data_IF_237089380025
#
_entry.id   IF_237089380025
#
_cell.length_a   1.000
_cell.length_b   1.000
_cell.length_c   1.000
_cell.angle_alpha   90.00
_cell.angle_beta   90.00
_cell.angle_gamma   90.00
#
_symmetry.space_group_name_H-M   'P 1'
#
loop_
_entity.id
_entity.type
_entity.pdbx_description
1 polymer ?
#
# COMPACT_ATOMS: atom_id res chain seq x y z
N UNK A 1 4.76 13.03 -30.30
CA UNK A 1 5.92 11.95 -29.94
C UNK A 1 5.44 11.20 -29.36
N UNK A 2 5.61 10.16 -29.58
CA UNK A 2 5.61 8.63 -28.75
C UNK A 2 7.27 8.36 -28.60
N UNK A 3 7.68 8.31 -27.21
CA UNK A 3 9.09 7.78 -26.32
C UNK A 3 9.12 6.61 -27.09
N UNK A 4 10.82 6.04 -27.54
CA UNK A 4 10.89 4.43 -27.89
C UNK A 4 10.75 3.46 -26.56
N UNK A 5 10.07 2.83 -26.92
CA UNK A 5 9.16 1.65 -25.59
C UNK A 5 10.91 1.23 -25.35
N UNK A 6 10.65 0.93 -23.61
CA UNK A 6 11.97 0.84 -23.22
C UNK A 6 11.42 -0.08 -21.97
N UNK A 7 12.32 -1.37 -21.21
CA UNK A 7 11.68 -2.08 -20.27
C UNK A 7 11.86 -0.98 -19.08
N UNK A 8 13.35 -0.12 -19.08
CA UNK A 8 13.33 1.20 -17.78
C UNK A 8 12.61 1.88 -17.96
N UNK A 9 11.72 2.39 -19.00
CA UNK A 9 10.92 2.97 -19.19
C UNK A 9 9.46 2.60 -18.41
N UNK A 10 9.17 1.10 -19.04
CA UNK A 10 8.10 0.39 -17.90
C UNK A 10 8.54 0.37 -16.53
N UNK A 11 9.82 0.06 -15.94
CA UNK A 11 10.22 0.06 -14.32
C UNK A 11 9.88 1.54 -14.17
N UNK A 12 9.84 2.48 -14.64
CA UNK A 12 9.55 3.99 -14.37
C UNK A 12 8.26 4.00 -13.92
N UNK A 13 7.65 3.59 -15.14
CA UNK A 13 6.05 4.27 -14.90
C UNK A 13 5.80 2.98 -14.25
N UNK A 14 5.99 1.83 -14.03
CA UNK A 14 5.29 1.16 -12.55
C UNK A 14 5.34 1.58 -11.30
N UNK A 15 6.59 2.41 -10.97
CA UNK A 15 7.44 3.22 -9.83
C UNK A 15 6.26 4.43 -9.54
N UNK A 16 5.88 4.85 -10.81
CA UNK A 16 5.14 5.81 -10.24
C UNK A 16 3.75 5.53 -10.15
N UNK A 17 3.32 4.47 -10.62
CA UNK A 17 1.99 3.40 -10.21
C UNK A 17 2.15 3.48 -9.40
N UNK A 18 2.90 2.75 -8.06
CA UNK A 18 3.25 2.11 -7.15
C UNK A 18 2.87 3.05 -6.43
N UNK A 19 3.58 4.76 -6.53
CA UNK A 19 3.09 5.47 -5.60
C UNK A 19 2.32 6.03 -5.47
N UNK A 20 1.10 6.44 -6.84
CA UNK A 20 0.49 7.03 -7.01
C UNK A 20 -0.91 6.11 -6.30
N UNK A 21 -0.72 4.54 -6.12
CA UNK A 21 -1.72 3.87 -5.65
C UNK A 21 -0.91 4.07 -4.09
N UNK A 22 -0.44 4.21 -3.33
CA UNK A 22 -0.23 4.04 -2.04
C UNK A 22 -0.38 5.50 -1.41
N UNK A 23 -0.21 6.25 -2.42
CA UNK A 23 -0.78 7.95 -1.69
C UNK A 23 -1.92 8.13 -2.03
N UNK A 24 -2.74 7.91 -3.11
CA UNK A 24 -3.68 8.21 -3.39
C UNK A 24 -3.80 9.45 -4.38
N UNK A 25 -2.39 9.99 -4.48
CA UNK A 25 -2.50 11.17 -4.70
C UNK A 25 -1.66 11.11 -6.94
N UNK A 26 -2.54 12.00 -7.30
CA UNK A 26 -2.08 11.94 -9.30
C UNK A 26 -0.59 12.34 -8.96
N UNK A 27 -0.01 11.94 -10.32
CA UNK A 27 1.32 12.65 -10.18
C UNK A 27 1.15 13.82 -10.99
N UNK A 28 0.33 14.14 -11.75
CA UNK A 28 -0.27 15.15 -12.35
C UNK A 28 -0.91 16.11 -11.29
N UNK A 29 -0.72 16.25 -9.77
CA UNK A 29 -2.03 16.80 -9.13
C UNK A 29 -1.20 18.30 -8.77
N UNK A 30 -1.50 19.20 -8.81
CA UNK A 30 -1.31 20.41 -8.34
C UNK A 30 -0.32 20.32 -7.37
N UNK A 31 -0.46 19.38 -6.01
CA UNK A 31 1.21 19.67 -5.24
C UNK A 31 2.60 19.50 -5.73
N UNK A 32 2.27 18.71 -7.37
CA UNK A 32 4.12 18.28 -7.83
C UNK A 32 4.35 19.17 -9.20
N UNK A 33 3.97 20.28 -8.76
CA UNK A 33 4.40 21.44 -9.59
C UNK A 33 5.58 22.23 -9.52
N UNK A 34 6.62 23.16 -9.86
CA UNK A 34 7.51 23.56 -9.63
C UNK A 34 8.94 22.60 -9.19
N UNK A 35 9.05 21.80 -10.17
CA UNK A 35 9.48 20.57 -10.07
C UNK A 35 9.68 19.63 -8.31
N UNK A 36 8.92 19.59 -7.87
CA UNK A 36 8.26 18.69 -6.97
C UNK A 36 7.75 17.16 -7.65
N UNK A 37 8.04 16.42 -7.24
CA UNK A 37 7.26 15.04 -7.77
C UNK A 37 7.19 14.23 -7.06
N UNK A 38 6.03 13.54 -7.14
CA UNK A 38 5.59 11.99 -6.49
C UNK A 38 6.56 11.88 -5.89
N UNK A 39 7.57 11.55 -6.60
CA UNK A 39 9.15 10.32 -6.44
C UNK A 39 9.47 11.04 -5.22
N UNK A 40 10.30 12.52 -5.13
CA UNK A 40 10.55 13.22 -3.87
C UNK A 40 10.11 13.33 -3.10
N UNK A 41 8.34 13.72 -2.67
CA UNK A 41 8.00 13.81 -2.23
C UNK A 41 7.51 12.41 -1.47
N UNK A 42 7.99 11.18 -2.01
CA UNK A 42 7.73 9.98 -0.98
C UNK A 42 8.90 9.60 -0.02
N UNK A 43 10.10 9.88 -1.07
CA UNK A 43 11.09 9.97 -0.91
C UNK A 43 11.66 11.07 0.75
N UNK A 44 10.93 12.02 1.15
CA UNK A 44 11.16 12.99 1.82
C UNK A 44 10.50 12.47 3.10
N UNK A 45 9.56 11.65 2.92
CA UNK A 45 8.68 11.11 4.12
C UNK A 45 9.35 9.88 4.45
N UNK A 46 10.40 8.76 4.00
CA UNK A 46 10.63 7.65 4.52
C UNK A 46 11.90 8.28 5.20
N UNK A 47 12.27 7.06 6.69
CA UNK A 47 11.03 5.70 7.04
C UNK A 47 9.95 6.61 7.78
N UNK A 48 10.40 7.25 8.44
CA UNK A 48 9.59 7.86 9.62
C UNK A 48 8.21 8.50 9.76
N UNK A 49 7.64 9.23 8.40
CA UNK A 49 6.57 9.87 8.08
C UNK A 49 5.72 9.12 6.96
N UNK A 50 5.86 7.33 6.53
CA UNK A 50 5.10 6.79 5.70
C UNK A 50 3.77 7.31 6.10
N UNK A 51 3.22 6.84 7.22
CA UNK A 51 1.74 7.43 7.39
C UNK A 51 1.07 8.40 7.31
N UNK A 52 2.08 9.06 7.10
CA UNK A 52 1.76 11.16 6.38
C UNK A 52 1.23 11.21 5.28
N UNK A 53 1.63 10.28 4.35
CA UNK A 53 1.94 10.38 3.44
C UNK A 53 0.85 9.13 2.45
N UNK A 54 0.47 8.06 3.33
CA UNK A 54 0.18 6.56 2.36
C UNK A 54 -1.54 7.32 2.37
N UNK A 55 -2.40 6.68 1.62
CA UNK A 55 -4.02 6.72 1.54
C UNK A 55 -4.81 6.33 2.77
N UNK A 56 -5.49 7.31 4.03
CA UNK A 56 -6.16 6.54 5.16
C UNK A 56 -6.64 5.63 4.41
N UNK A 57 -7.51 5.23 3.35
CA UNK A 57 -7.91 3.61 3.40
C UNK A 57 -7.53 2.71 3.39
N UNK A 58 -6.15 2.83 2.93
CA UNK A 58 -5.50 1.43 2.86
C UNK A 58 -4.80 1.24 4.73
N UNK A 59 -4.95 2.42 5.76
CA UNK A 59 -5.01 2.48 7.04
C UNK A 59 -6.15 1.58 8.05
N UNK A 60 -7.54 1.35 6.77
CA UNK A 60 -8.33 0.67 7.77
C UNK A 60 -8.52 -0.78 7.67
N UNK A 61 -8.49 -1.97 8.55
CA UNK A 61 -8.71 -2.75 8.68
C UNK A 61 -10.10 -3.33 8.73
N UNK A 62 -10.51 -3.74 7.29
CA UNK A 62 -11.98 -4.32 7.01
C UNK A 62 -11.60 -5.86 7.25
N UNK A 63 -12.33 -6.24 8.57
CA UNK A 63 -12.61 -7.95 8.82
C UNK A 63 -13.18 -8.09 7.55
N UNK A 64 -12.63 -9.04 6.74
CA UNK A 64 -12.99 -10.20 5.64
C UNK A 64 -13.94 -11.24 6.97
N UNK A 65 -15.06 -11.13 7.31
CA UNK A 65 -16.01 -11.33 8.05
C UNK A 65 -15.79 -12.96 7.18
N UNK A 66 -15.03 -13.95 7.64
CA UNK A 66 -15.11 -14.77 7.52
C UNK A 66 -16.09 -15.54 8.24
N UNK A 67 -17.14 -15.91 6.77
CA UNK A 67 -18.77 -16.20 6.99
C UNK A 67 -18.27 -18.11 7.15
N UNK A 68 -18.09 -18.43 8.61
CA UNK A 68 -18.64 -19.19 8.94
C UNK A 68 -20.01 -19.02 10.07
N UNK A 69 -20.87 -18.55 9.51
CA UNK A 69 -22.34 -18.74 10.09
C UNK A 69 -22.80 -19.77 9.64
N UNK A 70 -22.82 -20.83 10.44
CA UNK A 70 -23.33 -21.57 10.82
C UNK A 70 -23.96 -21.27 11.96
N UNK A 71 -25.28 -20.44 11.95
CA UNK A 71 -26.12 -20.97 13.12
C UNK A 71 -27.43 -19.55 12.87
N UNK A 72 -28.42 -20.66 13.02
CA UNK A 72 -29.79 -20.29 12.73
C UNK A 72 -30.35 -19.21 13.50
N UNK A 73 -31.38 -18.53 13.18
CA UNK A 73 -32.73 -17.89 13.75
C UNK A 73 -32.42 -16.72 14.78
N UNK A 74 -32.83 -15.38 13.89
CA UNK A 74 -34.06 -14.45 14.39
C UNK A 74 -34.55 -13.31 14.29
N UNK A 75 -36.02 -12.91 14.04
CA UNK A 75 -36.19 -11.59 13.28
C UNK A 75 -35.96 -10.39 14.40
N UNK A 76 -35.64 -9.37 13.64
CA UNK A 76 -36.06 -8.12 14.24
C UNK A 76 -35.25 -6.87 13.95
N UNK A 77 -35.72 -6.19 13.34
CA UNK A 77 -36.14 -4.79 12.42
C UNK A 77 -34.49 -3.78 12.56
N UNK A 78 -34.73 -3.64 10.86
CA UNK A 78 -34.01 -2.95 10.19
C UNK A 78 -34.12 -1.07 10.42
N UNK A 79 -33.20 -0.91 10.97
CA UNK A 79 -32.27 0.68 11.07
C UNK A 79 -31.35 0.94 10.30
N UNK A 80 -31.55 1.53 8.98
CA UNK A 80 -30.44 1.85 7.89
C UNK A 80 -29.78 2.52 9.03
N UNK A 81 -29.04 2.58 10.06
CA UNK A 81 -27.75 2.73 10.29
C UNK A 81 -26.29 2.65 9.36
N UNK A 82 -25.84 4.00 8.45
CA UNK A 82 -24.68 3.95 7.89
C UNK A 82 -23.92 3.32 8.52
N UNK A 83 -22.94 2.54 7.66
CA UNK A 83 -22.12 1.52 8.90
C UNK A 83 -20.78 2.75 8.90
N UNK A 84 -20.47 3.44 9.94
CA UNK A 84 -20.00 4.20 10.72
C UNK A 84 -18.03 3.18 10.67
N UNK A 85 -17.64 3.54 9.90
CA UNK A 85 -16.17 2.95 10.44
C UNK A 85 -15.70 2.71 11.56
N UNK A 86 -15.98 1.84 12.27
CA UNK A 86 -15.28 1.92 13.36
C UNK A 86 -13.83 1.59 13.30
N UNK A 87 -12.83 2.47 13.83
CA UNK A 87 -11.39 2.30 13.73
C UNK A 87 -11.11 1.41 14.66
N UNK A 88 -10.69 0.08 14.39
CA UNK A 88 -10.04 -0.52 15.67
C UNK A 88 -8.96 -0.19 15.81
N UNK A 89 -8.61 0.00 16.87
CA UNK A 89 -6.92 0.24 16.74
C UNK A 89 -6.06 -0.90 17.12
N UNK A 90 -5.44 -1.39 15.62
CA UNK A 90 -5.07 -1.94 15.18
C UNK A 90 -3.48 -2.29 16.82
N UNK A 91 -3.47 -3.12 17.35
CA UNK A 91 -2.81 -3.59 18.34
C UNK A 91 -1.21 -3.08 17.93
N UNK A 92 -0.37 -3.10 18.73
CA UNK A 92 0.87 -2.00 18.89
C UNK A 92 2.02 -2.87 17.48
N UNK A 93 1.62 -3.71 18.00
CA UNK A 93 2.36 -5.03 17.06
C UNK A 93 2.04 -4.99 15.77
N UNK A 94 0.67 -5.29 15.27
CA UNK A 94 0.69 -5.19 14.06
C UNK A 94 0.44 -3.50 13.14
N UNK A 95 0.37 -2.38 14.05
CA UNK A 95 0.24 -1.67 13.67
C UNK A 95 2.34 -1.10 12.93
N UNK A 96 2.67 -1.28 13.74
CA UNK A 96 4.23 -1.64 13.15
C UNK A 96 4.46 -2.49 12.39
N UNK A 97 4.24 -3.03 12.20
CA UNK A 97 4.53 -4.26 11.02
C UNK A 97 4.13 -3.89 9.67
N UNK A 98 2.71 -3.53 9.60
CA UNK A 98 1.78 -2.79 8.18
C UNK A 98 2.78 -1.57 8.36
N UNK A 99 3.91 -0.53 8.95
CA UNK A 99 4.08 0.49 8.68
C UNK A 99 5.56 0.17 7.95
N UNK A 100 6.06 -0.91 8.79
CA UNK A 100 7.04 -1.43 7.87
C UNK A 100 6.98 -1.99 6.62
N UNK A 101 5.71 -2.56 6.45
CA UNK A 101 5.12 -2.97 4.91
C UNK A 101 5.33 -2.31 3.88
N UNK A 102 4.57 -0.84 3.99
CA UNK A 102 4.42 0.39 3.65
C UNK A 102 5.47 1.00 3.46
N UNK A 103 6.51 1.48 4.51
CA UNK A 103 7.73 1.49 3.79
C UNK A 103 8.80 0.91 3.07
N UNK A 104 8.10 -0.37 3.35
CA UNK A 104 9.02 -1.18 2.16
C UNK A 104 8.39 -1.46 0.07
N UNK A 105 7.11 -0.69 0.36
CA UNK A 105 6.41 -0.38 -0.52
C UNK A 105 6.75 0.52 -1.43
N UNK A 106 7.02 1.52 -0.65
CA UNK A 106 6.81 3.05 -0.96
C UNK A 106 8.63 3.03 -1.46
N UNK A 107 9.63 2.37 -0.74
CA UNK A 107 11.08 2.22 -1.19
C UNK A 107 11.17 1.23 -2.32
N UNK A 108 9.99 0.50 -2.75
CA UNK A 108 10.32 -0.43 -4.03
C UNK A 108 9.89 1.27 -4.99
N UNK A 109 8.50 1.38 -5.11
CA UNK A 109 8.34 2.91 -5.99
C UNK A 109 9.95 3.60 -6.57
N UNK A 110 10.20 3.78 -5.01
CA UNK A 110 11.07 5.46 -5.44
C UNK A 110 12.32 4.35 -5.91
N UNK A 111 12.58 3.25 -5.87
CA UNK A 111 13.74 2.60 -6.34
C UNK A 111 13.76 2.26 -8.06
N UNK A 112 11.95 2.23 -8.26
CA UNK A 112 11.82 1.62 -9.62
C UNK A 112 11.72 2.87 -10.52
N UNK A 113 10.87 4.41 -9.59
CA UNK A 113 11.00 5.73 -10.44
C UNK A 113 11.89 6.56 -10.59
N UNK A 114 13.38 5.73 -9.70
CA UNK A 114 14.77 6.57 -10.13
C UNK A 114 14.87 7.63 -11.54
N UNK A 115 15.21 8.69 -11.13
CA UNK A 115 15.14 9.92 -12.11
C UNK A 115 16.47 8.87 -13.54
N UNK A 116 17.62 8.65 -13.00
CA UNK A 116 18.51 7.53 -13.85
C UNK A 116 18.14 6.41 -14.19
N UNK A 117 18.01 6.01 -15.47
CA UNK A 117 17.68 4.22 -15.47
C UNK A 117 18.72 3.45 -14.88
N UNK A 118 19.76 3.69 -14.48
CA UNK A 118 20.88 2.60 -14.10
C UNK A 118 20.87 2.38 -13.03
N UNK A 119 19.90 3.10 -11.85
CA UNK A 119 19.30 3.49 -10.26
C UNK A 119 18.06 2.69 -10.27
N UNK A 120 17.77 2.50 -11.73
CA UNK A 120 16.02 1.54 -11.76
C UNK A 120 16.43 0.00 -10.93
N UNK A 121 15.44 -0.37 -10.30
CA UNK A 121 15.53 -2.23 -9.82
C UNK A 121 15.22 -2.32 -10.99
N UNK A 122 15.57 -3.80 -11.18
CA UNK A 122 15.49 -4.83 -12.02
C UNK A 122 13.94 -5.54 -11.64
N UNK A 123 12.73 -5.55 -12.81
CA UNK A 123 11.60 -5.50 -12.56
C UNK A 123 11.46 -7.04 -11.83
N UNK A 124 12.28 -7.97 -12.17
CA UNK A 124 12.24 -9.25 -11.14
C UNK A 124 12.46 -9.59 -9.65
N UNK A 125 13.79 -8.31 -9.27
CA UNK A 125 14.19 -8.16 -8.28
C UNK A 125 12.36 -7.39 -7.59
N UNK A 126 12.19 -6.69 -8.29
CA UNK A 126 10.43 -5.74 -7.70
C UNK A 126 9.91 -6.94 -7.48
N UNK A 127 8.94 -7.52 -8.27
CA UNK A 127 8.40 -8.99 -8.21
C UNK A 127 8.56 -9.54 -7.11
N UNK A 128 9.79 -10.03 -7.21
CA UNK A 128 10.50 -11.33 -5.80
C UNK A 128 10.10 -10.31 -4.48
N UNK A 129 10.41 -8.75 -4.39
CA UNK A 129 10.28 -8.14 -3.18
C UNK A 129 9.16 -8.01 -2.59
N UNK A 130 8.02 -7.38 -3.31
CA UNK A 130 6.56 -7.18 -3.56
C UNK A 130 6.07 -8.79 -3.37
N UNK A 131 6.35 -9.71 -3.78
CA UNK A 131 5.81 -10.94 -3.35
C UNK A 131 6.11 -11.47 -1.72
N UNK A 132 7.51 -11.09 -1.26
CA UNK A 132 8.37 -11.71 0.19
C UNK A 132 7.26 -10.42 1.23
N UNK A 133 6.99 -9.07 0.71
CA UNK A 133 6.46 -7.84 1.47
C UNK A 133 4.64 -8.49 1.37
N UNK A 134 4.13 -9.21 0.59
CA UNK A 134 2.56 -9.69 0.69
C UNK A 134 2.63 -10.57 1.21
N UNK A 135 3.40 -11.70 1.42
CA UNK A 135 3.41 -12.86 2.02
C UNK A 135 3.33 -12.44 3.27
N UNK A 136 4.55 -11.63 4.20
CA UNK A 136 4.49 -11.20 5.38
C UNK A 136 3.56 -10.46 5.66
N UNK A 137 2.74 -9.81 4.61
CA UNK A 137 1.18 -8.65 4.95
C UNK A 137 0.20 -9.93 5.79
N UNK A 138 0.29 -10.94 4.42
CA UNK A 138 -1.15 -11.72 5.17
C UNK A 138 -1.02 -12.58 6.07
N UNK A 139 0.73 -13.13 6.37
CA UNK A 139 0.69 -13.72 7.67
C UNK A 139 0.63 -12.76 8.28
N UNK A 140 0.58 -11.69 8.79
CA UNK A 140 0.06 -10.37 9.92
C UNK A 140 -1.68 -10.78 9.79
N UNK A 141 -2.01 -11.10 8.87
CA UNK A 141 -3.73 -10.80 8.95
C UNK A 141 -3.99 -12.17 9.22
N UNK A 142 -3.30 -13.64 9.02
CA UNK A 142 -3.77 -14.91 9.14
C UNK A 142 -3.14 -15.66 10.54
N UNK A 143 -2.73 -14.87 11.54
CA UNK A 143 -1.83 -15.03 12.60
C UNK A 143 -2.60 -15.33 13.43
N UNK A 144 -3.91 -16.02 13.54
CA UNK A 144 -4.68 -15.72 14.70
C UNK A 144 -5.32 -17.71 14.70
N UNK A 145 -4.54 -18.99 14.17
CA UNK A 145 -4.78 -20.17 13.93
C UNK A 145 -3.30 -20.75 14.11
N UNK A 146 -2.93 -20.69 15.41
CA UNK A 146 -1.68 -22.02 15.39
C UNK A 146 -2.65 -23.42 15.99
N UNK A 147 -2.94 -23.70 15.31
CA UNK A 147 -3.77 -25.31 15.32
C UNK A 147 -2.86 -26.37 15.80
N UNK A 148 -3.01 -26.78 17.09
CA UNK A 148 -2.12 -27.79 17.17
C UNK A 148 -2.33 -29.71 16.37
#
# INVERSE_FOLDING_TARGET
MGSQVSILGDVYSYGILLLEMFTGKSPTDDMFKDGLSIHQFTAMALPDHVNDIVEPSLLLETDDEDDNSDKDDAYGNKIQERPTARYKDPGPDKAKRLEECLNSVIQIGISCSAISPGERMLMNVVVNKMNAIRDSYLNLRTGGRRRR
#
